data_IF_000361181856
#
_entry.id   IF_000361181856
#
_cell.length_a   1.000
_cell.length_b   1.000
_cell.length_c   1.000
_cell.angle_alpha   90.00
_cell.angle_beta   90.00
_cell.angle_gamma   90.00
#
_symmetry.space_group_name_H-M   'P 1'
#
loop_
_entity.id
_entity.type
_entity.pdbx_description
1 polymer ?
#
# COMPACT_ATOMS: atom_id res chain seq x y z
N UNK A 1 -4.49 0.25 39.77
CA UNK A 1 -4.18 1.31 38.82
C UNK A 1 -3.31 0.70 38.01
N UNK A 2 -2.41 -0.50 38.41
CA UNK A 2 -1.38 -1.01 37.64
C UNK A 2 -1.81 -1.51 36.32
N UNK A 3 -2.85 -2.27 36.10
CA UNK A 3 -3.14 -2.91 34.99
C UNK A 3 -3.24 -2.35 33.78
N UNK A 4 -3.56 -1.06 33.62
CA UNK A 4 -3.77 -0.39 32.29
C UNK A 4 -2.35 -0.12 31.43
N UNK A 5 -1.03 -0.01 32.28
CA UNK A 5 -0.11 0.76 31.68
C UNK A 5 0.73 -0.27 30.52
N UNK A 6 0.56 -1.79 31.13
CA UNK A 6 0.75 -3.19 30.20
C UNK A 6 0.01 -3.63 29.42
N UNK A 7 -1.01 -2.95 29.57
CA UNK A 7 -2.09 -2.90 28.21
C UNK A 7 -1.74 -2.48 26.83
N UNK A 8 -1.41 -0.70 27.15
CA UNK A 8 -1.26 -0.02 26.31
C UNK A 8 0.22 -0.15 25.65
N UNK A 9 1.62 -0.38 26.29
CA UNK A 9 2.84 -1.06 26.06
C UNK A 9 2.70 -2.06 24.67
N UNK A 10 1.71 -3.18 25.23
CA UNK A 10 1.61 -4.22 24.22
C UNK A 10 1.08 -3.67 22.96
N UNK A 11 -0.12 -3.11 22.95
CA UNK A 11 -0.34 -2.60 21.53
C UNK A 11 -0.08 -1.45 20.88
N UNK A 12 0.79 -0.85 21.28
CA UNK A 12 2.04 0.10 20.94
C UNK A 12 3.50 -0.85 20.21
N UNK A 13 3.57 -1.83 21.07
CA UNK A 13 4.84 -2.63 20.51
C UNK A 13 4.45 -3.54 19.02
N UNK A 14 2.96 -4.12 19.41
CA UNK A 14 2.02 -4.73 17.88
C UNK A 14 2.32 -4.19 16.81
N UNK A 15 1.82 -2.44 16.88
CA UNK A 15 1.69 -1.25 15.63
C UNK A 15 3.47 -1.30 15.50
N UNK A 16 4.35 -0.64 16.21
CA UNK A 16 5.32 -1.21 15.62
C UNK A 16 5.81 -2.00 15.22
N UNK A 17 5.83 -3.17 15.22
CA UNK A 17 6.09 -4.33 14.72
C UNK A 17 5.61 -4.44 13.70
N UNK A 18 3.98 -4.68 13.37
CA UNK A 18 3.53 -4.76 11.85
C UNK A 18 3.93 -3.42 11.20
N UNK A 19 4.80 -2.23 11.40
CA UNK A 19 5.16 -1.09 10.75
C UNK A 19 6.00 -1.51 10.21
N UNK A 20 7.38 -2.15 11.50
CA UNK A 20 8.58 -2.56 10.56
C UNK A 20 8.92 -3.82 9.69
N UNK A 21 7.49 -4.56 9.89
CA UNK A 21 7.78 -5.83 8.79
C UNK A 21 6.63 -5.07 7.84
N UNK A 22 6.36 -4.14 7.82
CA UNK A 22 5.35 -3.34 6.40
C UNK A 22 6.42 -2.92 5.34
N UNK A 23 7.23 -2.17 6.56
CA UNK A 23 8.89 -1.79 5.67
C UNK A 23 9.55 -2.65 5.03
N UNK A 24 9.77 -3.55 5.31
CA UNK A 24 10.76 -4.60 5.10
C UNK A 24 10.42 -4.97 3.55
N UNK A 25 9.18 -5.65 3.95
CA UNK A 25 8.22 -5.97 3.27
C UNK A 25 8.03 -5.36 1.54
N UNK A 26 7.95 -3.80 2.05
CA UNK A 26 7.64 -3.16 0.76
C UNK A 26 9.23 -2.85 -0.05
N UNK A 27 10.17 -2.93 0.95
CA UNK A 27 11.64 -2.44 0.49
C UNK A 27 11.77 -4.01 -0.48
N UNK A 28 12.01 -5.17 0.26
CA UNK A 28 12.01 -6.34 -0.37
C UNK A 28 11.30 -6.07 -1.55
N UNK A 29 9.57 -6.27 -2.09
CA UNK A 29 9.13 -5.97 -3.11
C UNK A 29 9.93 -5.49 -4.23
N UNK A 30 10.26 -3.74 -4.02
CA UNK A 30 10.42 -3.27 -4.95
C UNK A 30 11.51 -3.65 -5.26
N UNK A 31 12.85 -3.78 -4.09
CA UNK A 31 13.95 -4.94 -4.78
C UNK A 31 13.71 -5.61 -5.90
N UNK A 32 12.51 -6.34 -6.00
CA UNK A 32 12.26 -7.82 -6.53
C UNK A 32 11.62 -6.93 -8.21
N UNK A 33 11.32 -6.28 -7.70
CA UNK A 33 10.39 -5.28 -9.13
C UNK A 33 11.75 -4.56 -9.84
N UNK A 34 12.68 -3.60 -9.05
CA UNK A 34 13.56 -3.17 -9.61
C UNK A 34 14.83 -4.51 -10.74
N UNK A 35 15.11 -5.45 -9.93
CA UNK A 35 15.69 -6.96 -10.33
C UNK A 35 14.79 -7.56 -11.88
N UNK A 36 13.88 -7.54 -11.77
CA UNK A 36 13.10 -8.18 -12.82
C UNK A 36 12.97 -7.09 -13.45
N UNK A 37 12.65 -5.73 -13.70
CA UNK A 37 12.72 -4.84 -14.70
C UNK A 37 14.47 -4.34 -15.39
N UNK A 38 15.35 -4.51 -14.45
CA UNK A 38 17.03 -4.90 -14.68
C UNK A 38 17.12 -5.83 -15.32
N UNK A 39 16.17 -7.11 -15.21
CA UNK A 39 16.66 -8.03 -16.46
C UNK A 39 16.04 -8.14 -17.71
N UNK A 40 14.90 -7.49 -17.70
CA UNK A 40 13.91 -7.14 -19.03
C UNK A 40 14.88 -6.09 -20.11
N UNK A 41 15.57 -5.02 -19.03
CA UNK A 41 15.97 -4.16 -20.05
C UNK A 41 17.39 -4.96 -20.52
N UNK A 42 18.44 -5.80 -19.38
CA UNK A 42 19.60 -6.23 -19.98
C UNK A 42 19.85 -7.32 -20.51
N UNK A 43 18.70 -7.98 -20.89
CA UNK A 43 18.02 -9.21 -21.63
C UNK A 43 17.33 -9.14 -22.74
N UNK A 44 16.96 -7.76 -22.75
CA UNK A 44 15.83 -7.54 -24.19
C UNK A 44 14.94 -8.98 -24.59
N UNK A 45 14.28 -9.81 -23.26
CA UNK A 45 13.59 -10.19 -23.40
C UNK A 45 12.75 -10.64 -22.35
N UNK A 46 11.47 -11.58 -22.31
CA UNK A 46 10.82 -11.56 -21.62
C UNK A 46 10.75 -12.85 -20.44
N UNK A 47 11.12 -12.28 -19.18
CA UNK A 47 11.24 -13.33 -18.18
C UNK A 47 9.98 -14.18 -17.77
N UNK A 48 10.29 -15.72 -17.84
CA UNK A 48 10.06 -16.38 -17.38
C UNK A 48 8.57 -16.62 -16.89
N UNK A 49 8.87 -15.74 -15.75
CA UNK A 49 7.63 -15.28 -15.24
C UNK A 49 7.24 -13.69 -14.63
N UNK A 50 5.65 -13.78 -15.18
CA UNK A 50 5.31 -12.06 -15.69
C UNK A 50 5.71 -11.29 -14.58
N UNK A 51 5.50 -10.08 -15.20
CA UNK A 51 5.62 -9.19 -13.76
C UNK A 51 4.91 -8.41 -12.88
N UNK A 52 3.89 -8.69 -13.55
CA UNK A 52 2.72 -8.29 -13.37
C UNK A 52 1.09 -9.21 -14.04
N UNK A 53 0.45 -9.22 -13.34
CA UNK A 53 -0.92 -10.11 -13.64
C UNK A 53 -0.56 -11.75 -13.86
N UNK A 54 -1.80 -11.89 -13.59
CA UNK A 54 -1.10 -13.62 -13.61
C UNK A 54 -2.41 -13.75 -15.16
N UNK A 55 -1.66 -12.81 -16.02
CA UNK A 55 -2.32 -12.80 -17.72
C UNK A 55 -1.75 -14.40 -18.05
N UNK A 56 -2.10 -15.48 -18.33
CA UNK A 56 -1.59 -16.37 -18.88
C UNK A 56 -1.33 -15.84 -20.60
N UNK A 57 0.22 -15.40 -20.72
CA UNK A 57 0.72 -14.96 -22.21
C UNK A 57 0.60 -15.88 -23.02
N UNK A 58 0.89 -17.33 -22.14
CA UNK A 58 1.48 -18.54 -23.09
C UNK A 58 0.63 -19.21 -24.15
N UNK A 59 -0.51 -18.83 -24.83
CA UNK A 59 -1.53 -18.88 -25.41
C UNK A 59 -2.33 -18.02 -26.56
N UNK A 60 -1.68 -16.82 -26.62
CA UNK A 60 -1.55 -15.58 -27.56
C UNK A 60 -0.20 -15.18 -28.38
N UNK A 61 -0.94 -15.38 -29.53
CA UNK A 61 -0.31 -14.83 -30.62
C UNK A 61 0.63 -13.75 -30.92
N UNK A 62 0.28 -12.69 -30.26
CA UNK A 62 0.14 -11.02 -29.91
C UNK A 62 1.54 -11.41 -29.26
N UNK A 63 2.80 -10.78 -30.11
CA UNK A 63 4.57 -10.49 -30.10
C UNK A 63 3.86 -9.02 -28.94
N UNK A 64 4.28 -9.37 -27.65
CA UNK A 64 3.97 -8.32 -26.82
C UNK A 64 5.61 -7.56 -27.20
N UNK A 65 5.05 -5.89 -27.49
CA UNK A 65 6.59 -5.24 -27.69
C UNK A 65 7.12 -4.82 -26.51
N UNK A 66 8.15 -5.58 -26.23
CA UNK A 66 8.97 -5.52 -24.98
C UNK A 66 9.09 -3.69 -24.60
N UNK A 67 8.72 -3.18 -24.96
CA UNK A 67 9.07 -1.74 -25.02
C UNK A 67 7.92 -0.74 -23.94
N UNK A 68 6.77 -1.92 -24.51
CA UNK A 68 5.26 -1.89 -24.09
C UNK A 68 5.12 -1.95 -22.61
N UNK A 69 5.90 -3.34 -22.70
CA UNK A 69 5.80 -4.01 -21.53
C UNK A 69 6.56 -2.93 -20.16
N UNK A 70 7.90 -2.74 -20.63
CA UNK A 70 8.86 -1.96 -19.87
C UNK A 70 8.23 -0.78 -19.49
N UNK A 71 7.35 -0.15 -20.19
CA UNK A 71 6.45 1.21 -19.87
C UNK A 71 5.76 0.84 -18.88
N UNK A 72 4.20 0.06 -19.09
CA UNK A 72 4.06 -0.57 -17.98
C UNK A 72 4.97 -1.18 -16.52
N UNK A 73 6.07 -1.28 -16.69
CA UNK A 73 6.98 -2.10 -15.26
C UNK A 73 7.16 -0.86 -14.96
N UNK A 74 7.57 0.00 -15.10
CA UNK A 74 8.17 1.48 -14.93
C UNK A 74 6.52 2.24 -13.77
N UNK A 75 5.71 2.33 -14.66
CA UNK A 75 3.99 2.77 -14.24
C UNK A 75 4.07 2.04 -13.10
N UNK A 76 3.57 0.69 -12.83
CA UNK A 76 3.86 -0.29 -11.73
C UNK A 76 4.61 0.01 -10.67
N UNK A 77 5.92 -0.06 -10.67
CA UNK A 77 6.94 0.81 -9.95
C UNK A 77 6.66 2.18 -9.58
N UNK A 78 6.08 2.92 -9.75
CA UNK A 78 5.67 4.03 -9.64
C UNK A 78 4.77 4.26 -8.82
N UNK A 79 3.45 3.32 -9.20
CA UNK A 79 2.61 3.24 -8.30
C UNK A 79 3.09 2.37 -7.07
N UNK A 80 3.69 1.62 -6.89
CA UNK A 80 4.11 0.86 -6.24
C UNK A 80 4.83 1.74 -4.39
N UNK A 81 5.53 2.95 -5.50
CA UNK A 81 6.13 4.13 -4.25
C UNK A 81 5.10 4.37 -3.36
N UNK A 82 3.82 4.71 -3.61
CA UNK A 82 2.36 4.77 -2.99
C UNK A 82 2.68 4.14 -1.83
N UNK A 83 3.33 2.94 -1.64
CA UNK A 83 2.96 2.31 -0.24
C UNK A 83 3.70 2.66 0.51
N UNK A 84 5.14 3.14 0.30
CA UNK A 84 6.08 3.42 0.94
C UNK A 84 5.66 4.63 1.52
N UNK A 85 5.44 5.79 0.85
CA UNK A 85 4.54 6.78 1.17
C UNK A 85 3.39 6.97 1.75
N UNK A 86 2.55 5.99 1.93
CA UNK A 86 1.71 5.52 3.09
C UNK A 86 1.95 4.72 4.03
N UNK A 87 3.48 3.94 4.10
CA UNK A 87 3.90 3.93 5.49
C UNK A 87 4.81 4.46 5.94
N UNK A 88 5.42 5.56 5.14
CA UNK A 88 6.34 6.94 5.61
C UNK A 88 5.89 8.05 6.67
N UNK A 89 4.12 8.21 5.87
CA UNK A 89 3.28 9.02 6.77
C UNK A 89 2.52 8.36 7.90
N UNK A 90 2.31 6.81 8.21
CA UNK A 90 2.47 6.13 9.79
C UNK A 90 3.72 6.77 10.58
N UNK A 91 4.76 6.89 9.62
CA UNK A 91 6.23 6.84 11.14
C UNK A 91 5.89 8.12 12.18
N UNK A 92 4.99 9.30 11.54
CA UNK A 92 4.92 10.55 12.83
C UNK A 92 3.58 9.76 13.67
N UNK A 93 2.57 8.75 13.53
CA UNK A 93 2.06 8.20 14.57
C UNK A 93 2.99 7.74 15.34
N UNK A 94 3.92 6.86 14.89
CA UNK A 94 4.42 5.53 16.09
C UNK A 94 5.53 6.72 16.99
N UNK A 95 5.95 7.66 16.50
CA UNK A 95 6.63 8.43 17.26
C UNK A 95 5.43 9.82 18.07
N UNK A 96 4.75 9.73 17.87
CA UNK A 96 3.30 10.47 18.54
C UNK A 96 2.60 9.27 19.60
N UNK A 97 3.31 7.64 19.48
CA UNK A 97 1.96 6.78 19.99
C UNK A 97 3.24 6.65 21.16
N UNK A 98 4.74 6.50 21.28
CA UNK A 98 5.90 6.43 21.73
C UNK A 98 5.86 7.30 22.59
N UNK A 99 5.83 8.30 22.84
CA UNK A 99 5.02 10.02 23.85
C UNK A 99 4.21 10.06 24.04
N UNK A 100 3.10 8.62 24.09
CA UNK A 100 2.47 8.46 24.68
C UNK A 100 0.94 10.31 24.34
N UNK A 101 1.22 10.61 23.19
CA UNK A 101 0.37 11.66 22.60
C UNK A 101 -0.84 11.15 21.45
N UNK A 102 -1.56 10.74 22.69
CA UNK A 102 -2.63 9.90 21.62
C UNK A 102 -3.62 10.55 20.34
N UNK A 103 -4.15 11.64 21.37
CA UNK A 103 -5.04 12.56 20.91
C UNK A 103 -4.51 14.22 20.29
N UNK A 104 -3.67 13.71 18.91
CA UNK A 104 -3.59 14.47 18.11
C UNK A 104 -4.59 14.82 16.97
N UNK A 105 -4.51 16.06 16.50
CA UNK A 105 -4.94 15.92 15.50
C UNK A 105 -4.01 15.41 13.73
N UNK A 106 -2.60 15.65 13.78
CA UNK A 106 -1.64 15.10 13.43
C UNK A 106 -1.83 13.64 13.62
N UNK A 107 -2.59 12.65 14.30
CA UNK A 107 -2.46 11.27 14.27
C UNK A 107 -3.66 10.77 13.25
N UNK A 108 -4.80 11.14 13.37
CA UNK A 108 -5.63 11.39 12.28
C UNK A 108 -5.33 11.94 11.30
N UNK A 109 -4.95 13.13 10.34
CA UNK A 109 -4.09 13.58 9.70
C UNK A 109 -3.48 11.81 8.76
N UNK A 110 -2.59 11.24 9.73
CA UNK A 110 -1.76 10.71 9.01
C UNK A 110 -2.23 9.01 8.37
N UNK A 111 -2.98 8.82 9.40
CA UNK A 111 -3.83 7.83 8.83
C UNK A 111 -4.79 8.18 7.57
N UNK A 112 -5.86 9.21 7.41
CA UNK A 112 -5.85 9.54 6.39
C UNK A 112 -5.06 9.88 4.84
N UNK A 113 -3.82 10.10 5.02
CA UNK A 113 -2.77 10.14 4.35
C UNK A 113 -2.31 8.83 3.63
N UNK A 114 -2.25 8.17 4.89
CA UNK A 114 -1.74 6.93 4.61
C UNK A 114 -2.74 6.23 3.90
N UNK A 115 -4.11 6.21 4.27
CA UNK A 115 -5.48 5.32 3.56
C UNK A 115 -5.35 5.64 2.27
N UNK A 116 -5.30 7.34 1.55
CA UNK A 116 -4.97 7.70 0.51
C UNK A 116 -3.78 7.16 -0.52
N UNK A 117 -3.12 7.18 0.15
CA UNK A 117 -1.91 6.17 -0.61
C UNK A 117 -1.72 4.78 -0.82
N UNK A 118 -2.56 3.90 0.18
CA UNK A 118 -2.59 3.24 -0.24
C UNK A 118 -3.86 2.32 -1.02
N UNK A 119 -5.18 2.92 -1.12
CA UNK A 119 -5.81 3.70 -2.41
C UNK A 119 -5.77 3.92 -3.66
N UNK A 120 -4.38 4.90 -3.73
CA UNK A 120 -4.04 5.56 -4.80
C UNK A 120 -2.98 4.28 -5.30
N UNK A 121 -2.32 3.28 -4.13
CA UNK A 121 -1.83 2.21 -5.06
C UNK A 121 -2.63 1.23 -5.42
N UNK A 122 -3.82 0.70 -4.97
CA UNK A 122 -4.12 -0.32 -5.34
C UNK A 122 -5.40 0.08 -6.88
N UNK A 123 -5.96 0.98 -6.95
CA UNK A 123 -6.55 1.43 -7.85
C UNK A 123 -5.68 2.03 -9.05
N UNK A 124 -3.92 2.65 -8.93
CA UNK A 124 -3.35 3.27 -10.01
C UNK A 124 -3.24 0.72 -10.53
N UNK A 125 -2.64 0.34 -9.49
CA UNK A 125 -2.45 -1.05 -9.86
C UNK A 125 -3.76 -1.79 -11.03
N UNK A 126 -4.68 -1.48 -10.48
CA UNK A 126 -5.80 -1.91 -11.28
C UNK A 126 -5.97 -1.31 -12.56
N UNK A 127 -5.82 -0.38 -12.81
CA UNK A 127 -6.04 0.54 -13.80
C UNK A 127 -4.56 0.14 -14.66
N UNK A 128 -3.44 0.08 -14.08
CA UNK A 128 -2.36 -0.22 -15.33
C UNK A 128 -3.03 -1.80 -15.65
N UNK A 129 -3.49 -2.63 -14.92
CA UNK A 129 -3.89 -3.81 -15.18
C UNK A 129 -4.70 -3.85 -16.53
N UNK A 130 -5.60 -3.55 -16.12
CA UNK A 130 -6.74 -3.10 -17.01
C UNK A 130 -6.42 -2.25 -18.63
N UNK A 131 -5.29 -1.43 -18.09
CA UNK A 131 -4.52 -0.69 -19.46
C UNK A 131 -3.86 -1.87 -20.19
N UNK A 132 -3.14 -2.84 -19.28
CA UNK A 132 -2.32 -3.76 -20.07
C UNK A 132 -3.53 -4.13 -20.67
N UNK A 133 -4.47 -5.00 -20.07
CA UNK A 133 -5.31 -6.67 -20.90
C UNK A 133 -5.81 -5.74 -22.02
N UNK A 134 -6.40 -3.89 -22.16
CA UNK A 134 -6.82 -3.98 -23.37
C UNK A 134 -5.47 -3.55 -24.24
N UNK A 135 -5.00 -3.07 -24.21
CA UNK A 135 -3.49 -3.03 -24.83
C UNK A 135 -3.02 -4.33 -25.76
N UNK A 136 -2.88 -5.88 -24.63
CA UNK A 136 -2.63 -6.59 -25.23
C UNK A 136 -3.71 -7.48 -25.79
N UNK A 137 -4.85 -6.70 -25.66
CA UNK A 137 -6.55 -7.58 -26.17
C UNK A 137 -6.62 -8.65 -25.87
N UNK A 138 -6.03 -9.20 -24.75
CA UNK A 138 -6.63 -10.09 -24.15
C UNK A 138 -7.82 -10.16 -23.28
N UNK A 139 -8.81 -11.48 -24.06
CA UNK A 139 -9.88 -11.55 -23.10
C UNK A 139 -10.27 -12.29 -21.68
N UNK A 140 -9.58 -11.86 -20.96
CA UNK A 140 -9.36 -12.12 -19.28
C UNK A 140 -10.41 -11.54 -18.90
N UNK A 141 -11.44 -12.19 -17.75
CA UNK A 141 -11.95 -11.19 -16.93
C UNK A 141 -11.65 -10.46 -16.18
N UNK A 142 -12.16 -9.49 -15.93
CA UNK A 142 -11.69 -8.23 -14.93
C UNK A 142 -11.77 -8.88 -13.60
N UNK A 143 -12.62 -10.15 -13.20
CA UNK A 143 -12.28 -10.34 -11.88
C UNK A 143 -11.21 -11.64 -11.73
N UNK A 144 -10.51 -11.44 -12.70
CA UNK A 144 -9.09 -12.21 -12.81
C UNK A 144 -7.97 -11.82 -12.72
N UNK A 145 -8.10 -9.73 -12.59
CA UNK A 145 -7.46 -8.80 -12.12
C UNK A 145 -7.33 -8.38 -10.31
N UNK A 146 -7.79 -8.91 -10.11
CA UNK A 146 -8.54 -9.05 -8.38
C UNK A 146 -7.81 -9.77 -7.66
N UNK A 147 -6.40 -9.50 -7.64
CA UNK A 147 -5.34 -9.82 -6.90
C UNK A 147 -5.47 -10.17 -5.10
N UNK A 148 -4.92 -11.18 -4.78
CA UNK A 148 -5.02 -10.87 -3.40
C UNK A 148 -3.79 -9.17 -2.56
N UNK A 149 -3.17 -9.10 -3.33
CA UNK A 149 -1.99 -7.91 -2.57
C UNK A 149 -3.28 -6.67 -3.02
N UNK A 150 -4.33 -6.26 -4.08
CA UNK A 150 -5.26 -5.71 -4.49
C UNK A 150 -5.91 -5.08 -3.58
N UNK A 151 -6.57 -6.55 -3.25
CA UNK A 151 -7.72 -6.90 -1.90
C UNK A 151 -7.27 -5.74 -0.49
N UNK A 152 -5.87 -6.59 -0.14
CA UNK A 152 -5.44 -6.35 1.02
C UNK A 152 -5.31 -4.82 1.30
N UNK A 153 -4.68 -4.21 0.13
CA UNK A 153 -4.56 -2.81 0.32
C UNK A 153 -6.07 -1.95 0.10
N UNK A 154 -7.13 -2.49 -0.31
CA UNK A 154 -8.15 -1.89 -0.94
C UNK A 154 -8.61 -1.91 0.82
N UNK A 155 -8.74 -3.02 1.53
CA UNK A 155 -9.25 -3.08 3.07
C UNK A 155 -8.25 -2.36 4.00
N UNK A 156 -7.24 -2.10 4.06
CA UNK A 156 -6.10 -1.52 4.80
C UNK A 156 -6.43 -0.32 4.41
N UNK A 157 -6.25 -0.04 3.19
CA UNK A 157 -6.91 1.27 2.58
C UNK A 157 -8.01 2.22 3.76
N UNK A 158 -8.82 1.43 3.88
CA UNK A 158 -10.38 1.52 4.12
C UNK A 158 -10.24 1.77 5.83
N UNK A 159 -9.81 0.97 6.03
CA UNK A 159 -9.27 0.69 7.53
C UNK A 159 -8.64 1.90 8.24
N UNK A 160 -7.48 2.07 7.23
CA UNK A 160 -6.96 3.66 7.95
C UNK A 160 -7.73 5.03 7.68
N UNK A 161 -8.79 4.99 6.40
CA UNK A 161 -9.90 6.17 6.96
C UNK A 161 -10.75 5.93 8.14
N UNK A 162 -10.97 4.73 8.50
CA UNK A 162 -12.28 4.59 9.41
C UNK A 162 -11.19 4.69 10.76
N UNK A 163 -9.57 4.39 10.97
CA UNK A 163 -8.86 4.61 12.00
C UNK A 163 -8.79 6.71 12.08
N UNK A 164 -8.45 7.04 10.91
CA UNK A 164 -8.72 8.42 10.80
C UNK A 164 -10.07 9.11 11.56
N UNK A 165 -11.08 8.69 11.37
CA UNK A 165 -12.20 9.23 11.88
C UNK A 165 -12.51 9.39 13.51
N UNK A 166 -11.75 7.75 13.73
CA UNK A 166 -11.81 7.17 15.45
C UNK A 166 -11.20 8.36 15.94
N UNK A 167 -9.87 8.78 15.81
CA UNK A 167 -8.84 9.38 16.06
C UNK A 167 -9.50 11.45 16.13
N UNK A 168 -9.86 11.77 15.39
CA UNK A 168 -10.69 12.63 14.32
C UNK A 168 -11.82 12.86 15.76
N UNK A 169 -12.36 11.68 16.23
CA UNK A 169 -13.70 12.09 17.35
C UNK A 169 -13.24 12.29 18.39
N UNK A 170 -11.75 11.39 18.56
CA UNK A 170 -11.60 11.12 19.87
C UNK A 170 -10.48 12.31 20.23
N UNK A 171 -9.86 12.86 19.32
CA UNK A 171 -9.77 14.99 19.95
C UNK A 171 -10.90 15.65 20.03
N UNK A 172 -12.15 15.58 19.50
CA UNK A 172 -12.97 16.44 19.65
C UNK A 172 -13.29 16.46 20.96
N UNK A 173 -13.75 14.74 21.13
CA UNK A 173 -14.49 14.35 23.02
C UNK A 173 -13.23 15.09 24.25
N UNK A 174 -12.19 14.92 23.48
CA UNK A 174 -11.33 15.17 24.54
C UNK A 174 -10.90 16.75 24.43
N UNK A 175 -11.28 17.58 23.53
CA UNK A 175 -11.55 19.17 23.45
C UNK A 175 -12.27 19.61 24.45
N UNK A 176 -13.56 19.23 24.09
CA UNK A 176 -14.83 18.80 24.70
C UNK A 176 -14.86 19.05 26.16
N UNK A 177 -14.24 17.96 26.68
CA UNK A 177 -13.98 17.65 28.46
C UNK A 177 -13.13 18.73 29.14
N UNK A 178 -12.04 19.26 27.98
CA UNK A 178 -10.87 20.45 28.45
C UNK A 178 -11.87 21.79 28.49
N UNK A 179 -12.63 21.91 27.63
CA UNK A 179 -13.34 23.21 27.94
C UNK A 179 -14.66 22.79 28.78
N UNK A 180 -15.35 22.09 29.38
CA UNK A 180 -15.90 21.94 30.43
C UNK A 180 -15.23 21.57 31.91
N UNK A 181 -14.63 21.39 32.13
CA UNK A 181 -14.00 20.99 33.25
C UNK A 181 -12.72 22.43 33.62
#
# INVERSE_FOLDING_TARGET
MKKNTKKMDKGMNAFLTIYMVGIIFAIGKLIDYLQWTFQLIKNWNLPNEPFFSKVNLVNNTTDISIAAYLIFAIAYIIVFCFIILGLYQLNETTQLFADKKIFQSEISLAFKRSGKSFLAFAFGTLIIDIAFLAWASISNRIIDLLSTELLVFIIVGYLMFFLSDIFKEGVNIKEENELTI
#
